data_IF_416086063117
#
_entry.id   IF_416086063117
#
_cell.length_a   1.000
_cell.length_b   1.000
_cell.length_c   1.000
_cell.angle_alpha   90.00
_cell.angle_beta   90.00
_cell.angle_gamma   90.00
#
_symmetry.space_group_name_H-M   'P 1'
#
loop_
_entity.id
_entity.type
_entity.pdbx_description
1 polymer ?
#
# COMPACT_ATOMS: atom_id res chain seq x y z
N UNK A 1 -9.30 -9.93 11.28
CA UNK A 1 -9.62 -9.52 9.92
C UNK A 1 -7.99 -9.19 9.05
N UNK A 2 -7.93 -9.88 8.12
CA UNK A 2 -6.33 -9.54 7.26
C UNK A 2 -6.35 -8.63 6.28
N UNK A 3 -5.38 -7.67 6.79
CA UNK A 3 -5.10 -6.79 5.70
C UNK A 3 -4.02 -6.99 4.92
N UNK A 4 -3.76 -6.81 3.32
CA UNK A 4 -2.75 -6.35 2.73
C UNK A 4 -1.97 -4.87 2.51
N UNK A 5 -0.85 -4.25 2.81
CA UNK A 5 -1.48 -2.92 2.34
C UNK A 5 0.12 -2.82 1.18
N UNK A 6 -0.11 -2.16 0.48
CA UNK A 6 0.97 -2.60 -0.43
C UNK A 6 1.23 -0.87 -1.44
N UNK A 7 2.56 -0.13 -1.92
CA UNK A 7 2.33 0.67 -2.43
C UNK A 7 3.96 0.57 -4.03
N UNK A 8 3.41 1.60 -4.32
CA UNK A 8 4.79 1.70 -5.55
C UNK A 8 5.49 0.36 -6.16
N UNK A 9 3.80 0.01 -6.63
CA UNK A 9 3.44 -1.00 -7.19
C UNK A 9 4.52 -0.97 -9.01
N UNK A 10 4.42 0.17 -9.74
CA UNK A 10 4.96 0.60 -10.64
C UNK A 10 5.23 -0.38 -11.99
N UNK A 11 4.16 -0.91 -12.29
CA UNK A 11 4.48 -1.96 -13.22
C UNK A 11 4.45 -3.12 -12.52
N UNK A 12 5.07 -3.60 -12.14
CA UNK A 12 6.04 -4.88 -11.59
C UNK A 12 4.89 -6.27 -10.62
N UNK A 13 4.63 -6.46 -12.32
CA UNK A 13 4.00 -7.70 -12.11
C UNK A 13 3.92 -8.80 -11.67
N UNK A 14 5.65 -9.23 -11.35
CA UNK A 14 6.17 -10.25 -10.99
C UNK A 14 6.70 -9.93 -9.20
N UNK A 15 6.79 -8.62 -9.11
CA UNK A 15 6.59 -8.27 -7.45
C UNK A 15 5.38 -8.70 -6.96
N UNK A 16 4.83 -7.87 -7.16
CA UNK A 16 2.84 -8.03 -7.24
C UNK A 16 2.53 -9.63 -6.95
N UNK A 17 3.00 -10.05 -8.49
CA UNK A 17 2.80 -12.07 -8.12
C UNK A 17 2.89 -12.54 -6.80
N UNK A 18 4.48 -12.19 -6.59
CA UNK A 18 5.10 -12.74 -5.54
C UNK A 18 4.57 -12.30 -4.27
N UNK A 19 4.12 -11.39 -3.85
CA UNK A 19 3.35 -10.85 -2.74
C UNK A 19 2.25 -11.81 -2.48
N UNK A 20 0.87 -11.77 -3.71
CA UNK A 20 -0.39 -12.00 -3.69
C UNK A 20 0.38 -13.82 -3.29
N UNK A 21 1.46 -14.34 -3.44
CA UNK A 21 1.88 -15.88 -3.67
C UNK A 21 2.25 -15.62 -1.88
N UNK A 22 2.88 -15.38 -1.59
CA UNK A 22 3.53 -15.27 0.03
C UNK A 22 2.23 -14.92 0.73
N UNK A 23 1.15 -14.17 0.58
CA UNK A 23 -0.09 -13.82 1.41
C UNK A 23 -1.35 -14.23 0.79
N UNK A 24 -2.19 -15.48 1.38
CA UNK A 24 -3.20 -15.77 0.95
C UNK A 24 -4.03 -15.32 1.88
N UNK A 25 -5.57 -15.40 1.54
CA UNK A 25 -6.79 -15.31 2.16
C UNK A 25 -7.06 -14.13 3.18
N UNK A 26 -6.76 -12.86 2.20
CA UNK A 26 -6.76 -11.25 3.48
C UNK A 26 -8.14 -11.28 2.54
N UNK A 27 -8.65 -10.23 3.97
CA UNK A 27 -10.01 -9.50 3.71
C UNK A 27 -9.96 -8.56 2.58
N UNK A 28 -9.30 -7.54 2.81
CA UNK A 28 -8.91 -6.42 2.44
C UNK A 28 -7.48 -6.19 2.04
N UNK A 29 -7.06 -5.70 0.48
CA UNK A 29 -6.20 -4.96 -0.23
C UNK A 29 -6.37 -3.72 0.05
N UNK A 30 -5.38 -3.05 0.78
CA UNK A 30 -5.05 -1.32 0.50
C UNK A 30 -3.59 -1.29 -0.29
N UNK A 31 -4.07 -0.22 -1.44
CA UNK A 31 -2.71 -0.17 -2.18
C UNK A 31 -2.73 1.81 -2.06
N UNK A 32 -1.51 2.18 -1.97
CA UNK A 32 -1.31 3.71 -1.48
C UNK A 32 -0.36 4.22 -2.83
N UNK A 33 -1.13 4.11 -4.20
CA UNK A 33 -0.97 4.39 -5.09
C UNK A 33 0.49 4.25 -5.96
N UNK A 34 0.22 4.47 -6.94
CA UNK A 34 2.06 4.36 -8.02
C UNK A 34 1.84 3.32 -8.64
N UNK A 35 0.57 2.63 -8.72
CA UNK A 35 0.24 1.49 -9.27
C UNK A 35 0.58 0.89 -10.88
N UNK A 36 -0.05 2.15 -11.75
CA UNK A 36 0.44 1.63 -13.00
C UNK A 36 1.32 2.68 -13.55
N UNK A 37 2.14 2.10 -13.81
CA UNK A 37 3.34 3.09 -14.40
C UNK A 37 4.66 2.38 -15.48
N UNK A 38 4.61 3.00 -17.10
CA UNK A 38 5.79 2.03 -17.44
C UNK A 38 4.68 2.00 -19.37
N UNK A 39 5.13 1.00 -19.58
CA UNK A 39 4.18 0.73 -20.90
C UNK A 39 2.93 -0.11 -21.26
N UNK A 40 2.03 0.11 -22.31
CA UNK A 40 0.99 0.04 -21.85
C UNK A 40 0.57 -1.63 -21.74
N UNK A 41 1.32 -2.72 -22.25
CA UNK A 41 1.34 -3.95 -21.86
C UNK A 41 1.42 -4.32 -20.72
N UNK A 42 2.76 -3.90 -19.92
CA UNK A 42 2.83 -3.87 -18.53
C UNK A 42 1.79 -3.71 -17.97
N UNK A 43 1.40 -2.15 -18.22
CA UNK A 43 0.11 -1.78 -17.09
C UNK A 43 -1.17 -2.29 -17.19
N UNK A 44 -1.11 -3.52 -18.71
CA UNK A 44 -2.33 -4.39 -18.71
C UNK A 44 -2.27 -5.80 -17.45
N UNK A 45 -1.34 -6.16 -17.57
CA UNK A 45 -0.81 -7.04 -17.29
C UNK A 45 -1.32 -7.03 -15.86
N UNK A 46 -0.65 -6.15 -15.26
CA UNK A 46 -0.71 -5.50 -13.56
C UNK A 46 -2.66 -5.41 -13.20
N UNK A 47 -3.28 -5.10 -14.15
CA UNK A 47 -4.33 -4.11 -14.05
C UNK A 47 -5.24 -5.51 -14.08
N UNK A 48 -5.21 -6.54 -15.17
CA UNK A 48 -5.64 -7.85 -15.13
C UNK A 48 -5.41 -9.18 -13.92
N UNK A 49 -4.24 -8.88 -13.66
CA UNK A 49 -3.86 -9.42 -12.42
C UNK A 49 -4.87 -9.04 -10.97
N UNK A 50 -4.67 -7.77 -10.81
CA UNK A 50 -5.79 -6.94 -9.61
C UNK A 50 -7.23 -7.13 -10.38
N UNK A 51 -7.21 -7.03 -11.21
CA UNK A 51 -9.08 -7.45 -11.56
C UNK A 51 -9.56 -8.60 -11.45
N UNK A 52 -8.27 -9.33 -11.40
CA UNK A 52 -9.54 -10.90 -11.25
C UNK A 52 -8.88 -11.39 -9.95
N UNK A 53 -8.76 -10.50 -9.03
CA UNK A 53 -8.25 -11.05 -7.65
C UNK A 53 -9.59 -10.76 -6.68
N UNK A 54 -10.08 -12.19 -6.04
CA UNK A 54 -11.31 -11.71 -5.46
C UNK A 54 -11.04 -11.57 -4.15
N UNK A 55 -11.01 -10.06 -4.01
CA UNK A 55 -10.85 -9.02 -2.91
C UNK A 55 -10.97 -7.69 -2.85
N UNK A 56 -11.73 -6.92 -1.83
CA UNK A 56 -11.48 -5.81 -2.14
C UNK A 56 -10.51 -5.08 -1.39
N UNK A 57 -10.35 -4.40 -2.97
CA UNK A 57 -9.41 -3.20 -2.95
C UNK A 57 -9.71 -1.49 -2.97
N UNK A 58 -8.80 -1.13 -2.06
CA UNK A 58 -9.37 0.12 -1.51
C UNK A 58 -7.79 0.68 -1.84
N UNK A 59 -7.71 2.15 -2.83
CA UNK A 59 -6.59 2.78 -3.19
C UNK A 59 -6.85 4.14 -3.09
N UNK A 60 -5.95 4.90 -3.03
CA UNK A 60 -5.46 5.85 -3.53
C UNK A 60 -4.19 6.48 -5.05
N UNK A 61 -4.70 7.63 -5.48
CA UNK A 61 -3.99 7.94 -6.53
C UNK A 61 -2.39 8.58 -5.91
N UNK A 62 -1.77 7.67 -6.62
CA UNK A 62 -0.16 8.47 -6.66
C UNK A 62 0.56 9.11 -8.03
N UNK A 63 1.48 10.00 -7.55
CA UNK A 63 1.69 10.72 -8.74
C UNK A 63 2.35 10.11 -10.22
N UNK A 64 2.76 9.16 -10.07
CA UNK A 64 2.47 8.53 -11.50
C UNK A 64 1.75 7.75 -12.23
N UNK A 65 0.28 7.77 -11.40
CA UNK A 65 -0.64 7.02 -11.80
C UNK A 65 -1.51 8.16 -12.65
N UNK A 66 -0.92 8.80 -14.35
CA UNK A 66 -1.89 9.40 -14.59
C UNK A 66 -2.11 9.11 -16.04
N UNK A 67 -1.46 7.93 -16.17
CA UNK A 67 -2.54 7.00 -17.63
C UNK A 67 -2.96 5.47 -17.02
N UNK A 68 -3.08 4.77 -18.09
CA UNK A 68 -3.88 3.49 -18.10
C UNK A 68 -4.70 3.22 -17.15
N UNK A 69 -5.22 4.22 -15.84
CA UNK A 69 -6.39 3.90 -14.86
C UNK A 69 -7.53 3.69 -15.32
N UNK A 70 -8.10 3.60 -16.38
CA UNK A 70 -9.25 2.70 -17.10
C UNK A 70 -8.91 1.24 -17.29
N UNK A 71 -8.28 0.90 -16.80
CA UNK A 71 -7.89 -0.33 -17.09
C UNK A 71 -7.97 -1.57 -15.65
N UNK A 72 -8.13 -0.53 -14.56
CA UNK A 72 -8.67 -0.82 -13.17
C UNK A 72 -10.07 -0.97 -13.26
N UNK A 73 -10.66 -1.83 -12.52
CA UNK A 73 -12.22 -2.29 -12.22
C UNK A 73 -12.15 -1.39 -10.96
N UNK A 74 -11.55 -0.83 -10.09
CA UNK A 74 -12.27 -0.24 -8.87
C UNK A 74 -11.07 1.82 -8.74
N UNK A 75 -11.77 2.31 -8.50
CA UNK A 75 -11.49 3.48 -8.25
C UNK A 75 -9.81 3.81 -7.78
N UNK A 76 -9.03 4.63 -7.87
CA UNK A 76 -8.03 5.05 -7.81
C UNK A 76 -7.51 6.42 -7.48
N UNK A 77 -8.72 7.41 -8.29
CA UNK A 77 -8.77 8.56 -8.30
C UNK A 77 -8.30 9.60 -6.87
N UNK A 78 -9.22 9.30 -6.23
CA UNK A 78 -8.43 9.78 -4.54
C UNK A 78 -7.37 10.16 -4.02
N UNK A 79 -6.81 11.37 -3.76
CA UNK A 79 -5.68 11.84 -3.61
C UNK A 79 -5.76 11.35 -2.08
N UNK A 80 -6.50 11.31 -1.21
CA UNK A 80 -6.96 10.55 0.21
C UNK A 80 -7.79 9.95 0.48
N UNK A 81 -8.04 8.90 1.16
CA UNK A 81 -9.52 7.96 1.52
C UNK A 81 -9.06 7.49 2.91
N UNK A 82 -10.74 7.84 3.62
CA UNK A 82 -10.33 7.60 5.16
C UNK A 82 -11.40 5.73 4.83
N UNK A 83 -10.94 5.40 5.68
CA UNK A 83 -11.25 3.88 6.21
C UNK A 83 -11.39 3.54 7.37
N UNK A 84 -11.00 2.67 7.85
CA UNK A 84 -10.46 2.00 9.07
C UNK A 84 -10.06 0.33 9.06
N UNK A 85 -9.80 -0.17 10.09
CA UNK A 85 -9.21 -1.47 10.17
C UNK A 85 -9.20 -1.88 12.04
N UNK A 86 -10.42 -2.58 12.30
CA UNK A 86 -10.73 -3.36 13.56
C UNK A 86 -10.92 -1.81 14.40
N UNK A 87 -12.08 -1.33 13.76
CA UNK A 87 -12.39 0.06 14.36
C UNK A 87 -11.34 1.12 15.17
N UNK A 88 -10.22 0.99 14.29
CA UNK A 88 -9.17 2.15 13.98
C UNK A 88 -9.28 2.70 12.57
N UNK A 89 -9.59 4.52 12.84
CA UNK A 89 -9.53 5.21 11.52
C UNK A 89 -8.22 5.74 10.73
N UNK A 90 -8.45 4.94 9.95
CA UNK A 90 -7.24 5.27 8.55
C UNK A 90 -7.21 6.20 7.72
N UNK A 91 -6.25 7.52 8.01
CA UNK A 91 -6.02 7.92 6.46
C UNK A 91 -5.23 7.61 6.07
N UNK A 92 -5.43 7.39 4.54
CA UNK A 92 -4.53 6.59 3.64
C UNK A 92 -4.30 7.43 2.58
N UNK A 93 -3.24 8.01 1.71
CA UNK A 93 -2.38 9.18 0.78
C UNK A 93 -1.28 8.56 0.37
N UNK A 94 -1.11 8.50 -1.25
CA UNK A 94 0.05 8.22 -1.33
C UNK A 94 1.40 9.21 -1.00
N UNK A 95 1.22 10.17 -0.20
CA UNK A 95 2.28 11.22 0.73
C UNK A 95 2.55 12.05 -0.70
N UNK A 96 2.55 12.66 -1.84
CA UNK A 96 3.04 13.52 -2.37
C UNK A 96 2.46 15.01 -2.70
N UNK A 97 0.79 14.71 -1.96
CA UNK A 97 -0.29 15.88 -1.92
C UNK A 97 0.03 16.01 -0.59
N UNK A 98 -0.55 15.15 0.24
CA UNK A 98 -0.87 14.98 1.56
C UNK A 98 0.41 14.29 2.50
N UNK A 99 1.28 14.75 3.49
CA UNK A 99 1.97 14.21 3.98
C UNK A 99 2.15 14.20 5.62
N UNK A 100 2.78 13.63 6.70
CA UNK A 100 2.57 14.05 7.85
C UNK A 100 2.63 15.37 8.57
N UNK A 101 2.90 16.57 7.59
CA UNK A 101 2.97 17.50 8.27
C UNK A 101 1.87 18.73 7.97
N UNK A 102 1.04 17.87 6.78
CA UNK A 102 0.00 18.93 5.77
C UNK A 102 -1.30 18.18 5.88
N UNK A 103 -1.64 16.87 6.40
CA UNK A 103 -2.80 16.07 6.95
C UNK A 103 -4.06 17.20 6.96
N UNK A 104 -4.99 17.00 6.29
CA UNK A 104 -6.13 18.15 6.38
C UNK A 104 -7.29 17.76 7.16
N UNK A 105 -6.78 16.77 8.26
CA UNK A 105 -7.90 16.21 9.20
C UNK A 105 -6.81 15.72 10.44
N UNK A 106 -8.06 15.80 11.79
CA UNK A 106 -6.92 15.85 13.10
C UNK A 106 -7.67 14.77 13.57
N UNK A 107 -8.65 14.10 12.96
CA UNK A 107 -9.05 12.30 13.07
C UNK A 107 -8.96 11.79 12.98
N UNK A 108 -7.91 10.99 12.87
CA UNK A 108 -6.97 9.55 12.89
C UNK A 108 -6.71 8.99 13.23
N UNK A 109 -6.63 7.87 13.88
CA UNK A 109 -5.61 6.66 14.57
C UNK A 109 -4.16 6.56 14.04
N UNK A 110 -4.09 5.99 12.19
CA UNK A 110 -3.19 5.44 11.70
C UNK A 110 -3.28 6.23 10.72
N UNK A 111 -1.98 6.79 10.13
CA UNK A 111 -1.99 7.67 9.33
C UNK A 111 -0.80 6.00 8.06
N UNK A 112 -1.11 6.51 6.61
CA UNK A 112 -0.44 5.45 5.79
C UNK A 112 -0.12 6.40 4.58
N UNK A 113 1.11 6.12 4.33
CA UNK A 113 1.93 6.50 2.79
C UNK A 113 2.20 5.49 2.13
N UNK A 114 2.97 5.94 1.01
CA UNK A 114 3.98 5.34 -0.13
C UNK A 114 5.14 6.64 -0.55
N UNK A 115 5.11 6.46 -1.55
CA UNK A 115 5.68 7.85 -2.64
C UNK A 115 7.81 7.84 -2.04
N UNK A 116 7.42 7.81 -0.97
CA UNK A 116 9.05 7.27 -0.65
C UNK A 116 9.87 6.57 -0.67
N UNK A 117 9.18 4.98 -1.28
CA UNK A 117 10.05 3.75 -1.27
C UNK A 117 10.39 3.39 -0.21
N UNK A 118 10.70 4.25 0.89
CA UNK A 118 11.15 4.10 1.88
C UNK A 118 10.27 3.24 3.15
N UNK A 119 10.37 1.88 3.56
CA UNK A 119 9.31 1.40 4.59
C UNK A 119 9.73 2.21 5.88
N UNK A 120 8.44 2.27 6.52
CA UNK A 120 8.50 2.88 7.87
C UNK A 120 7.69 2.72 8.54
N UNK A 121 7.61 1.73 10.26
CA UNK A 121 6.38 2.02 10.84
C UNK A 121 6.78 2.38 12.21
N UNK A 122 5.51 3.29 13.20
CA UNK A 122 6.09 3.91 14.25
C UNK A 122 5.17 4.78 14.79
N UNK A 123 4.77 4.73 16.00
CA UNK A 123 3.86 5.29 16.61
C UNK A 123 5.12 6.60 17.08
N UNK A 124 3.61 7.43 17.13
CA UNK A 124 4.05 8.58 17.17
C UNK A 124 2.99 9.83 17.71
N UNK A 125 3.22 10.09 19.26
CA UNK A 125 1.54 11.05 19.83
C UNK A 125 0.14 9.99 19.41
N UNK A 126 0.65 8.84 20.15
CA UNK A 126 -0.29 7.59 20.33
C UNK A 126 -1.07 7.26 18.67
N UNK A 127 -0.52 8.16 17.25
CA UNK A 127 -0.87 7.38 16.12
C UNK A 127 -0.28 6.72 15.70
N UNK A 128 -0.13 5.75 14.83
CA UNK A 128 0.63 4.77 14.18
C UNK A 128 0.70 5.10 12.75
N UNK A 129 2.21 5.14 12.28
CA UNK A 129 2.61 5.98 11.20
C UNK A 129 3.05 4.62 10.45
N UNK A 130 2.44 4.28 9.25
CA UNK A 130 2.64 3.33 8.14
C UNK A 130 3.21 4.13 7.10
N UNK A 131 4.62 3.64 6.06
CA UNK A 131 4.70 3.23 4.85
C UNK A 131 5.55 2.14 4.73
N UNK A 132 4.65 0.88 3.64
CA UNK A 132 5.04 -0.18 3.63
C UNK A 132 6.69 -0.04 2.12
N UNK A 133 7.03 0.89 2.32
CA UNK A 133 8.06 0.95 0.65
C UNK A 133 7.46 0.79 0.01
N UNK A 134 8.16 0.07 -1.29
CA UNK A 134 7.85 -0.27 -3.25
C UNK A 134 8.15 -1.92 -3.10
N UNK A 135 7.34 -2.41 -3.45
CA UNK A 135 7.36 -4.10 -3.92
C UNK A 135 8.50 -3.89 -5.34
N UNK A 136 8.62 -2.95 -5.68
CA UNK A 136 9.27 -2.41 -7.25
C UNK A 136 10.77 -2.19 -6.88
N UNK A 137 10.89 -0.72 -6.53
CA UNK A 137 11.26 0.22 -6.81
C UNK A 137 12.04 0.77 -4.96
N UNK A 138 12.45 0.34 -4.14
CA UNK A 138 13.14 0.60 -2.82
C UNK A 138 14.02 1.37 -3.21
N UNK A 139 13.92 2.22 -2.32
CA UNK A 139 14.85 3.52 -1.78
C UNK A 139 15.53 3.52 -0.66
N UNK A 140 16.97 4.28 -0.39
CA UNK A 140 17.20 4.36 1.06
C UNK A 140 17.90 3.10 1.37
N UNK A 141 18.30 2.68 0.77
CA UNK A 141 18.97 1.13 1.35
C UNK A 141 18.17 -0.30 1.64
N UNK A 142 16.48 0.40 1.52
CA UNK A 142 15.66 -0.54 1.83
C UNK A 142 15.89 -1.97 1.26
N UNK A 143 14.56 -3.10 1.31
CA UNK A 143 14.23 -3.96 0.60
C UNK A 143 12.94 -3.68 -0.08
N UNK A 144 12.76 -4.38 -0.89
CA UNK A 144 11.16 -4.83 -1.41
C UNK A 144 10.51 -5.47 0.04
N UNK A 145 9.67 -4.54 0.00
CA UNK A 145 8.67 -4.20 1.52
C UNK A 145 7.30 -4.49 1.04
N UNK A 146 6.09 -4.94 1.96
CA UNK A 146 5.15 -4.39 2.08
C UNK A 146 4.42 -4.70 3.53
N UNK A 147 3.12 -4.50 4.22
CA UNK A 147 3.23 -4.71 5.65
C UNK A 147 1.83 -5.50 5.20
N UNK A 148 1.41 -6.43 6.09
CA UNK A 148 0.22 -7.31 6.71
C UNK A 148 -0.24 -6.52 7.78
N UNK A 149 -1.54 -6.31 8.28
CA UNK A 149 -2.26 -6.62 9.41
C UNK A 149 -2.74 -7.69 9.84
N UNK A 150 -2.74 -8.22 11.02
CA UNK A 150 -3.29 -9.34 11.26
C UNK A 150 -3.43 -9.53 12.60
N UNK A 151 -4.93 -9.63 13.40
CA UNK A 151 -4.49 -10.06 14.77
C UNK A 151 -3.90 -9.10 15.61
N UNK A 152 -4.53 -7.64 15.76
CA UNK A 152 -4.48 -6.59 16.39
C UNK A 152 -2.11 -6.29 15.98
N UNK A 153 -2.17 -6.71 14.51
CA UNK A 153 -0.44 -6.74 15.08
C UNK A 153 -0.10 -6.33 12.83
N UNK A 154 0.89 -5.24 13.03
CA UNK A 154 1.43 -5.08 11.87
C UNK A 154 2.57 -5.31 11.70
N UNK A 155 2.62 -6.22 10.34
CA UNK A 155 4.03 -7.25 10.07
C UNK A 155 4.72 -5.99 9.04
N UNK A 156 5.81 -5.34 9.33
CA UNK A 156 6.59 -4.92 7.63
C UNK A 156 7.16 -6.43 7.54
N UNK A 157 7.23 -6.72 6.27
CA UNK A 157 7.89 -7.80 5.47
C UNK A 157 8.81 -7.65 4.42
N UNK A 158 9.93 -8.65 4.41
CA UNK A 158 10.81 -8.56 3.34
C UNK A 158 9.80 -9.04 2.10
N UNK A 159 10.28 -8.41 0.65
CA UNK A 159 8.84 -9.72 -0.13
C UNK A 159 10.28 -10.52 -0.69
N UNK A 160 11.12 -10.45 -0.97
CA UNK A 160 11.98 -11.42 -1.51
C UNK A 160 12.33 -12.78 -0.34
N UNK A 161 12.61 -12.45 0.88
CA UNK A 161 13.12 -13.24 1.98
C UNK A 161 11.67 -13.86 2.47
N UNK A 162 10.50 -13.31 2.12
CA UNK A 162 9.34 -13.57 3.06
C UNK A 162 9.28 -13.67 4.73
N UNK A 163 10.45 -13.03 5.01
CA UNK A 163 10.75 -12.69 6.78
C UNK A 163 10.09 -10.93 7.19
N UNK A 164 9.51 -11.32 8.42
CA UNK A 164 9.19 -10.49 9.37
C UNK A 164 10.82 -9.20 9.71
N UNK A 165 10.88 -7.90 9.04
CA UNK A 165 11.34 -7.10 9.38
C UNK A 165 11.07 -6.14 10.52
N UNK A 166 9.82 -5.96 10.91
CA UNK A 166 9.31 -5.35 11.75
C UNK A 166 8.02 -5.92 12.07
N UNK A 167 7.37 -5.62 13.74
CA UNK A 167 6.24 -5.83 13.98
C UNK A 167 5.86 -5.00 15.23
N UNK A 168 4.80 -3.90 14.69
CA UNK A 168 4.06 -3.25 16.21
C UNK A 168 2.86 -3.53 16.51
N UNK A 169 1.96 -3.96 17.66
CA UNK A 169 0.70 -4.43 18.04
C UNK A 169 0.41 -3.19 17.93
N UNK A 170 -0.83 -2.55 17.81
CA UNK A 170 -1.62 -1.26 17.98
C UNK A 170 -2.99 -1.40 18.05
#
# INVERSE_FOLDING_TARGET
MKVLIISDIHGGYENLLKVLDNEKDFDLMLILGDILSGYSYICSEVADLLNNYNTKIISVRGNCDNSHLELLNFSCDNPYILTSIDNKLVFMTHGHLYDIHNIPIDDYDIYMQGHTHIPKMEILNDKLYLNPGSITLPRGMSNKSYIVYQDHIFYLKDLNKNEIIKKIYF
#
